data_IF_257442200408
#
_entry.id   IF_257442200408
#
_cell.length_a   1.000
_cell.length_b   1.000
_cell.length_c   1.000
_cell.angle_alpha   90.00
_cell.angle_beta   90.00
_cell.angle_gamma   90.00
#
_symmetry.space_group_name_H-M   'P 1'
#
loop_
_entity.id
_entity.type
_entity.pdbx_description
1 polymer ?
#
# COMPACT_ATOMS: atom_id res chain seq x y z
N UNK A 1 20.54 26.21 -5.76
CA UNK A 1 18.90 25.97 -4.82
C UNK A 1 19.71 25.65 -3.30
N UNK A 2 21.12 24.78 -3.31
CA UNK A 2 21.26 24.46 -1.98
C UNK A 2 21.31 25.22 -0.95
N UNK A 3 22.15 26.30 -1.32
CA UNK A 3 22.72 27.41 -0.38
C UNK A 3 21.45 28.12 0.66
N UNK A 4 20.10 28.34 -0.27
CA UNK A 4 19.13 29.31 0.83
C UNK A 4 18.14 28.12 1.14
N UNK A 5 18.22 26.51 0.83
CA UNK A 5 17.64 25.54 1.46
C UNK A 5 18.25 25.25 2.97
N UNK A 6 19.30 25.14 2.83
CA UNK A 6 20.42 25.12 4.21
C UNK A 6 19.60 25.72 5.26
N UNK A 7 19.74 27.76 4.06
CA UNK A 7 19.63 28.58 5.89
C UNK A 7 17.95 29.20 5.67
N UNK A 8 17.11 28.66 4.77
CA UNK A 8 15.96 28.19 5.44
C UNK A 8 15.54 26.99 6.41
N UNK A 9 16.23 25.81 5.96
CA UNK A 9 16.33 24.69 7.12
C UNK A 9 16.66 24.95 8.12
N UNK A 10 17.87 26.10 8.61
CA UNK A 10 18.59 26.49 10.07
C UNK A 10 17.45 27.76 10.32
N UNK A 11 16.86 28.47 9.61
CA UNK A 11 15.68 29.30 10.37
C UNK A 11 14.30 28.54 11.20
N UNK A 12 14.25 27.57 10.47
CA UNK A 12 12.51 27.18 10.72
C UNK A 12 13.84 26.33 11.78
N UNK A 13 14.57 25.58 11.34
CA UNK A 13 14.75 25.05 13.40
C UNK A 13 15.41 25.29 14.08
N UNK A 14 15.87 26.96 14.40
CA UNK A 14 15.76 28.29 15.31
C UNK A 14 14.63 28.34 15.57
N UNK A 15 13.51 28.61 14.97
CA UNK A 15 12.15 29.31 15.82
C UNK A 15 11.34 27.64 16.26
N UNK A 16 11.64 26.75 15.77
CA UNK A 16 10.32 25.77 16.40
C UNK A 16 11.14 24.65 16.82
N UNK A 17 12.11 24.14 16.52
CA UNK A 17 13.07 23.16 17.09
C UNK A 17 14.30 22.84 16.59
N UNK A 18 15.58 22.52 17.25
CA UNK A 18 16.22 21.59 16.41
C UNK A 18 15.63 19.97 15.42
N UNK A 19 15.83 19.93 14.23
CA UNK A 19 15.59 18.82 13.06
C UNK A 19 13.93 19.32 13.18
N UNK A 20 12.96 20.08 13.39
CA UNK A 20 12.24 20.34 12.85
C UNK A 20 11.49 19.59 11.37
N UNK A 21 12.74 20.51 10.78
CA UNK A 21 13.07 20.92 9.21
C UNK A 21 14.14 19.93 8.70
N UNK A 22 14.43 18.97 7.97
CA UNK A 22 15.28 18.36 6.86
C UNK A 22 15.59 19.41 5.40
N UNK A 23 16.90 19.10 5.49
CA UNK A 23 17.19 20.24 3.90
C UNK A 23 16.22 19.86 2.91
N UNK A 24 16.67 18.39 2.70
CA UNK A 24 15.75 17.70 1.69
C UNK A 24 14.20 17.75 1.77
N UNK A 25 13.52 17.98 3.28
CA UNK A 25 11.98 18.43 2.85
C UNK A 25 11.97 19.38 2.41
N UNK A 26 12.77 20.70 2.42
CA UNK A 26 12.61 21.81 2.80
C UNK A 26 12.87 22.45 0.91
N UNK A 27 13.64 21.79 0.32
CA UNK A 27 13.95 21.33 -1.21
C UNK A 27 12.48 20.89 -1.81
N UNK A 28 12.02 19.55 -1.24
CA UNK A 28 11.38 19.21 -1.98
C UNK A 28 9.95 20.37 -2.03
N UNK A 29 10.10 20.85 -1.16
CA UNK A 29 8.63 22.22 -1.12
C UNK A 29 8.93 23.05 -1.73
N UNK A 30 10.40 23.73 -2.22
CA UNK A 30 10.76 24.48 -2.70
C UNK A 30 10.15 24.00 -4.57
N UNK A 31 10.36 23.22 -4.35
CA UNK A 31 10.55 22.44 -5.55
C UNK A 31 8.64 22.21 -6.51
N UNK A 32 8.14 21.96 -5.34
CA UNK A 32 6.72 21.91 -5.28
C UNK A 32 6.27 23.56 -5.79
N UNK A 33 6.65 24.37 -4.45
CA UNK A 33 6.25 25.65 -5.07
C UNK A 33 6.56 26.48 -6.16
N UNK A 34 7.64 26.06 -6.78
CA UNK A 34 7.94 26.62 -7.66
C UNK A 34 7.38 26.13 -9.12
N UNK A 35 6.41 25.13 -9.24
CA UNK A 35 5.62 24.18 -10.00
C UNK A 35 4.55 24.77 -9.95
N UNK A 36 4.34 26.04 -8.86
CA UNK A 36 2.94 26.39 -8.66
C UNK A 36 1.74 25.88 -7.59
N UNK A 37 2.35 24.08 -7.16
CA UNK A 37 1.73 23.69 -6.20
C UNK A 37 2.40 24.04 -5.01
N UNK A 38 0.85 25.04 -4.38
CA UNK A 38 0.67 25.21 -2.85
C UNK A 38 0.85 24.13 -1.70
N UNK A 39 0.11 23.38 -2.17
CA UNK A 39 -0.24 21.82 -1.50
C UNK A 39 1.22 21.49 -0.77
N UNK A 40 0.87 22.24 0.71
CA UNK A 40 2.31 21.68 1.58
C UNK A 40 1.89 20.22 2.12
N UNK A 41 0.08 19.53 2.20
CA UNK A 41 -0.20 18.44 2.69
C UNK A 41 0.53 16.83 2.03
N UNK A 42 0.55 16.12 2.75
CA UNK A 42 1.28 14.94 2.22
C UNK A 42 0.00 13.72 1.38
N UNK A 43 0.54 14.41 -0.12
CA UNK A 43 -0.14 13.26 -1.17
C UNK A 43 -0.81 12.57 -0.54
N UNK A 44 -2.42 12.23 -0.79
CA UNK A 44 -2.42 10.30 -0.10
C UNK A 44 -1.58 9.27 -1.02
N UNK A 45 -1.09 8.87 -0.54
CA UNK A 45 -0.30 7.51 -0.78
C UNK A 45 -1.53 7.09 -1.57
N UNK A 46 -0.88 7.13 -3.13
CA UNK A 46 -1.86 6.51 -4.35
C UNK A 46 -2.09 4.97 -3.91
N UNK A 47 -3.59 5.03 -3.93
CA UNK A 47 -3.80 3.60 -3.11
C UNK A 47 -3.52 2.18 -4.24
N UNK A 48 -2.55 2.30 -5.02
CA UNK A 48 -2.56 1.78 -5.95
C UNK A 48 -2.42 0.18 -5.69
N UNK A 49 -1.40 -0.49 -3.94
CA UNK A 49 -1.64 -1.53 -4.05
C UNK A 49 -2.53 -2.09 -2.99
N UNK A 50 -3.74 -1.60 -3.02
CA UNK A 50 -4.97 -2.24 -2.30
C UNK A 50 -6.12 -2.84 -3.79
N UNK A 51 -5.78 -1.92 -4.63
CA UNK A 51 -6.60 -2.84 -5.81
C UNK A 51 -6.35 -4.22 -6.22
N UNK A 52 -4.96 -4.28 -6.68
CA UNK A 52 -4.63 -5.55 -7.26
C UNK A 52 -4.10 -6.96 -5.92
N UNK A 53 -3.81 -6.22 -4.90
CA UNK A 53 -4.18 -7.20 -3.73
C UNK A 53 -5.89 -7.77 -3.51
N UNK A 54 -6.77 -6.76 -3.61
CA UNK A 54 -7.87 -7.53 -3.76
C UNK A 54 -8.54 -8.44 -4.52
N UNK A 55 -7.58 -8.07 -5.87
CA UNK A 55 -8.69 -9.20 -7.03
C UNK A 55 -7.36 -10.73 -6.59
N UNK A 56 -6.21 -10.73 -6.51
CA UNK A 56 -5.17 -11.57 -5.88
C UNK A 56 -6.08 -12.57 -4.81
N UNK A 57 -6.69 -11.58 -3.76
CA UNK A 57 -7.40 -12.74 -2.46
C UNK A 57 -8.76 -13.58 -3.42
N UNK A 58 -9.55 -12.85 -4.01
CA UNK A 58 -10.58 -12.62 -4.15
C UNK A 58 -10.30 -14.01 -5.08
N UNK A 59 -9.20 -14.33 -6.33
CA UNK A 59 -8.52 -15.40 -7.02
C UNK A 59 -9.06 -16.55 -6.20
N UNK A 60 -7.63 -16.55 -4.67
CA UNK A 60 -7.61 -17.27 -3.85
C UNK A 60 -8.83 -17.40 -3.15
N UNK A 61 -9.24 -17.35 -2.97
CA UNK A 61 -10.70 -17.66 -2.11
C UNK A 61 -11.78 -18.48 -3.11
N UNK A 62 -11.56 -18.04 -4.50
CA UNK A 62 -13.11 -18.81 -5.60
C UNK A 62 -11.76 -20.36 -5.50
N UNK A 63 -10.56 -20.20 -5.71
CA UNK A 63 -9.75 -21.82 -5.56
C UNK A 63 -9.88 -22.39 -4.52
N UNK A 64 -9.76 -21.86 -3.67
CA UNK A 64 -9.92 -22.38 -2.31
C UNK A 64 -11.26 -23.48 -2.15
N UNK A 65 -12.27 -22.13 -2.47
CA UNK A 65 -13.74 -22.99 -2.48
C UNK A 65 -14.36 -23.70 -3.63
N UNK A 66 -13.43 -23.76 -4.68
CA UNK A 66 -13.77 -24.82 -5.83
C UNK A 66 -12.92 -26.06 -5.28
N UNK A 67 -11.93 -26.28 -5.02
CA UNK A 67 -10.83 -27.12 -4.45
C UNK A 67 -11.78 -28.36 -3.05
N UNK A 68 -12.16 -27.37 -2.61
CA UNK A 68 -12.91 -28.16 -1.08
C UNK A 68 -14.36 -28.39 -1.50
N UNK A 69 -15.14 -27.84 -3.09
CA UNK A 69 -16.60 -28.62 -3.02
C UNK A 69 -16.33 -29.63 -3.64
N UNK A 70 -14.94 -29.83 -4.63
CA UNK A 70 -14.59 -31.03 -5.50
C UNK A 70 -14.19 -32.65 -4.44
N UNK A 71 -13.30 -31.76 -3.22
CA UNK A 71 -12.83 -33.36 -2.54
C UNK A 71 -14.65 -33.52 -1.48
N UNK A 72 -14.68 -32.76 -1.49
CA UNK A 72 -16.31 -33.57 -0.66
C UNK A 72 -17.22 -33.89 -1.71
N UNK A 73 -17.44 -33.68 -2.66
CA UNK A 73 -18.18 -34.47 -3.84
C UNK A 73 -17.71 -35.54 -3.98
N UNK A 74 -16.16 -35.44 -3.85
CA UNK A 74 -15.37 -37.13 -4.48
C UNK A 74 -15.64 -38.07 -3.37
N UNK A 75 -15.54 -37.07 -1.92
CA UNK A 75 -15.30 -38.09 -1.06
C UNK A 75 -16.77 -38.68 -0.49
N UNK A 76 -17.58 -38.17 -0.96
CA UNK A 76 -18.76 -38.80 -1.04
C UNK A 76 -19.36 -39.64 -1.86
N UNK A 77 -19.28 -39.52 -3.12
CA UNK A 77 -19.28 -40.55 -4.13
C UNK A 77 -18.65 -41.90 -3.39
N UNK A 78 -17.29 -41.86 -2.89
CA UNK A 78 -16.74 -42.87 -3.09
C UNK A 78 -16.60 -43.93 -1.52
N UNK A 79 -17.58 -42.79 -0.41
CA UNK A 79 -18.36 -43.56 0.51
C UNK A 79 -19.47 -43.87 0.53
N UNK A 80 -20.43 -43.54 -0.98
CA UNK A 80 -21.45 -44.43 -1.04
C UNK A 80 -21.19 -45.61 -1.95
N UNK A 81 -20.08 -45.57 -2.71
CA UNK A 81 -19.52 -46.99 -3.51
C UNK A 81 -19.13 -48.13 -2.56
N UNK A 82 -18.61 -47.59 -1.57
CA UNK A 82 -17.47 -48.11 -0.90
C UNK A 82 -18.93 -49.23 0.51
N UNK A 83 -19.79 -48.32 0.74
CA UNK A 83 -21.16 -48.82 1.70
C UNK A 83 -21.87 -50.12 0.60
N UNK A 84 -21.71 -49.92 -0.53
CA UNK A 84 -22.38 -50.67 -1.50
C UNK A 84 -21.69 -51.80 -2.04
N UNK A 85 -19.76 -52.24 -1.57
CA UNK A 85 -19.27 -52.84 -1.89
C UNK A 85 -19.06 -53.34 -3.65
N UNK A 86 -19.04 -52.08 -4.40
CA UNK A 86 -18.48 -52.19 -5.78
C UNK A 86 -17.31 -51.85 -5.70
#
# INVERSE_FOLDING_TARGET
>A
MGLKTAQTTHSINNTFDPGTAKENTVQWWFKKLCKGDESLQDEKHSGQSLEVEYDQLRGSLKLILSQLHEKLLKNSTSSILWSFGI
#
